data_IF_872554400212
#
_entry.id   IF_872554400212
#
_cell.length_a   1.000
_cell.length_b   1.000
_cell.length_c   1.000
_cell.angle_alpha   90.00
_cell.angle_beta   90.00
_cell.angle_gamma   90.00
#
_symmetry.space_group_name_H-M   'P 1'
#
loop_
_entity.id
_entity.type
_entity.pdbx_description
1 polymer ?
#
# COMPACT_ATOMS: atom_id res chain seq x y z
N UNK A 1 32.76 13.99 0.83
CA UNK A 1 33.38 13.13 2.52
C UNK A 1 32.85 11.37 2.29
N UNK A 2 34.21 11.02 2.28
CA UNK A 2 34.20 10.05 2.48
C UNK A 2 33.37 8.82 3.24
N UNK A 3 32.85 7.88 2.66
CA UNK A 3 31.49 7.24 3.45
C UNK A 3 32.22 6.36 4.86
N UNK A 4 31.34 6.40 5.83
CA UNK A 4 32.45 6.33 6.61
C UNK A 4 31.39 4.71 6.72
N UNK A 5 32.35 3.77 6.53
CA UNK A 5 31.77 2.28 6.56
C UNK A 5 31.39 1.92 7.84
N UNK A 6 31.65 2.46 8.92
CA UNK A 6 31.24 1.70 10.75
C UNK A 6 30.82 3.11 11.54
N UNK A 7 29.68 2.66 11.72
CA UNK A 7 28.77 3.98 13.21
C UNK A 7 28.88 3.47 14.55
N UNK A 8 29.47 4.17 15.35
CA UNK A 8 29.08 3.84 16.87
C UNK A 8 27.49 4.47 17.17
N UNK A 9 27.66 4.05 18.44
CA UNK A 9 25.83 4.01 18.74
C UNK A 9 25.79 5.46 19.37
N UNK A 10 26.61 6.07 19.32
CA UNK A 10 26.32 8.19 19.44
C UNK A 10 26.05 8.47 18.42
N UNK A 11 27.03 8.34 17.43
CA UNK A 11 26.10 8.52 15.83
C UNK A 11 25.40 7.92 15.55
N UNK A 12 24.55 6.75 15.68
CA UNK A 12 23.36 6.65 15.37
C UNK A 12 22.29 6.78 16.16
N UNK A 13 22.60 7.03 17.22
CA UNK A 13 21.48 8.05 18.54
C UNK A 13 21.17 9.29 18.21
N UNK A 14 22.13 10.28 17.09
CA UNK A 14 21.94 11.38 16.76
C UNK A 14 21.14 11.34 15.41
N UNK A 15 21.59 10.11 14.36
CA UNK A 15 21.17 10.15 13.12
C UNK A 15 19.87 9.15 12.94
N UNK A 16 19.56 9.03 14.15
CA UNK A 16 18.28 8.44 14.06
C UNK A 16 17.09 9.25 15.26
N UNK A 17 17.81 9.90 15.83
CA UNK A 17 16.80 11.04 17.13
C UNK A 17 16.31 10.31 17.86
N UNK A 18 16.89 9.61 18.50
CA UNK A 18 16.51 8.18 19.49
C UNK A 18 17.75 8.30 20.15
N UNK A 19 17.63 8.05 21.68
CA UNK A 19 18.32 8.04 22.69
C UNK A 19 19.18 6.78 22.66
N UNK A 20 20.62 6.56 23.18
CA UNK A 20 21.90 6.23 22.86
C UNK A 20 21.08 4.32 23.69
N UNK A 21 20.05 4.73 24.53
CA UNK A 21 20.07 3.36 25.05
C UNK A 21 19.15 2.38 24.88
N UNK A 22 17.24 3.39 23.70
CA UNK A 22 17.54 2.85 22.52
C UNK A 22 17.82 2.69 22.01
N UNK A 23 18.60 2.85 21.04
CA UNK A 23 19.49 2.55 20.19
C UNK A 23 20.47 1.30 20.24
N UNK A 24 21.02 1.25 21.40
CA UNK A 24 21.35 0.16 21.88
C UNK A 24 21.04 -1.23 22.08
N UNK A 25 19.41 -0.82 22.35
CA UNK A 25 18.35 -2.21 22.21
C UNK A 25 18.08 -2.65 21.16
N UNK A 26 18.12 -1.53 20.32
CA UNK A 26 17.87 -2.47 18.98
C UNK A 26 19.42 -2.93 18.21
N UNK A 27 20.44 -2.40 18.60
CA UNK A 27 21.48 -3.05 18.22
C UNK A 27 21.86 -4.01 18.64
N UNK A 28 21.34 -4.50 19.78
CA UNK A 28 21.63 -5.74 20.53
C UNK A 28 20.99 -6.97 19.56
N UNK A 29 19.93 -6.40 18.71
CA UNK A 29 18.99 -7.51 18.00
C UNK A 29 19.34 -8.01 16.68
N UNK A 30 20.37 -7.31 16.32
CA UNK A 30 21.05 -6.92 14.99
C UNK A 30 21.66 -8.60 15.40
N UNK A 31 22.09 -8.91 14.11
CA UNK A 31 22.91 -9.82 14.14
C UNK A 31 24.39 -9.82 14.06
N UNK A 32 25.39 -10.43 14.45
CA UNK A 32 25.88 -10.37 15.31
C UNK A 32 27.64 -9.84 14.02
N UNK A 33 27.09 -10.81 13.11
CA UNK A 33 27.97 -10.12 11.67
C UNK A 33 27.85 -8.83 10.98
N UNK A 34 26.74 -7.84 11.28
CA UNK A 34 26.65 -6.89 11.05
C UNK A 34 27.22 -5.91 12.09
N UNK A 35 28.46 -6.35 13.05
CA UNK A 35 28.67 -5.48 14.61
C UNK A 35 30.16 -5.73 13.91
N UNK A 36 30.63 -4.34 14.09
CA UNK A 36 32.43 -4.68 14.98
C UNK A 36 33.47 -4.09 15.83
N UNK A 37 33.85 -4.33 16.30
CA UNK A 37 34.79 -3.36 17.22
C UNK A 37 35.61 -2.65 16.36
N UNK A 38 35.85 -1.07 16.69
CA UNK A 38 36.75 -0.84 16.14
C UNK A 38 38.24 -0.42 16.76
N UNK A 39 39.31 0.27 16.63
CA UNK A 39 40.55 -0.28 17.23
C UNK A 39 40.99 0.16 18.32
N UNK A 40 39.72 0.94 19.04
CA UNK A 40 40.07 1.14 20.72
C UNK A 40 38.49 0.43 21.10
N UNK A 41 38.29 -1.16 20.57
CA UNK A 41 37.81 -2.01 21.17
C UNK A 41 35.98 -1.52 21.07
N UNK A 42 35.47 -0.47 20.97
CA UNK A 42 34.10 -0.30 20.75
C UNK A 42 33.34 -1.13 20.20
N UNK A 43 32.05 -1.39 20.46
CA UNK A 43 31.10 -2.12 19.47
C UNK A 43 30.56 -0.65 17.94
N UNK A 44 30.95 -1.35 17.10
CA UNK A 44 30.33 -0.28 15.91
C UNK A 44 29.41 -0.95 15.05
N UNK A 45 28.64 -0.35 14.25
CA UNK A 45 27.76 -1.11 13.75
C UNK A 45 28.31 -0.50 12.39
N UNK A 46 28.30 -1.91 11.61
CA UNK A 46 28.51 -1.80 10.03
C UNK A 46 27.36 -1.40 9.20
N UNK A 47 27.48 -0.47 8.09
CA UNK A 47 26.62 0.28 7.04
C UNK A 47 24.95 -0.48 6.90
N UNK A 48 25.62 -2.09 6.50
CA UNK A 48 24.42 -3.05 6.26
C UNK A 48 23.59 -3.20 7.57
N UNK A 49 24.29 -3.14 8.84
CA UNK A 49 23.50 -2.86 10.07
C UNK A 49 22.56 -1.86 10.10
N UNK A 50 23.13 -0.30 10.02
CA UNK A 50 22.52 0.71 10.15
C UNK A 50 21.38 1.21 9.41
N UNK A 51 21.15 0.15 7.74
CA UNK A 51 20.33 -0.02 6.68
C UNK A 51 18.68 -1.27 7.80
N UNK A 52 19.36 -1.85 8.24
CA UNK A 52 18.53 -2.86 8.99
C UNK A 52 18.08 -2.42 9.95
N UNK A 53 18.62 -1.33 10.91
CA UNK A 53 17.96 -0.28 11.97
C UNK A 53 17.15 0.17 11.68
N UNK A 54 17.18 1.43 9.93
CA UNK A 54 16.43 2.49 9.55
C UNK A 54 15.29 1.23 9.33
N UNK A 55 14.72 0.12 8.43
CA UNK A 55 13.67 -0.62 8.14
C UNK A 55 13.11 -1.19 9.44
N UNK A 56 13.64 -1.48 10.30
CA UNK A 56 13.11 -1.74 12.05
C UNK A 56 12.79 -0.62 13.01
N UNK A 57 13.24 0.22 12.50
CA UNK A 57 12.46 1.86 12.93
C UNK A 57 11.46 2.56 12.22
N UNK A 58 10.82 1.77 10.85
CA UNK A 58 10.42 2.71 10.14
C UNK A 58 10.80 4.03 9.48
N UNK A 59 12.10 4.64 9.54
CA UNK A 59 13.05 5.61 9.51
C UNK A 59 13.18 5.76 7.76
N UNK A 60 11.93 6.01 6.95
CA UNK A 60 12.02 5.69 5.25
C UNK A 60 12.95 7.17 5.12
N UNK A 61 12.75 8.14 5.51
CA UNK A 61 13.85 9.52 5.31
C UNK A 61 15.51 8.96 5.30
N UNK A 62 15.52 7.97 6.06
CA UNK A 62 17.09 7.46 6.26
C UNK A 62 17.64 6.64 5.48
N UNK A 63 16.24 5.69 5.16
CA UNK A 63 16.68 4.66 3.78
C UNK A 63 17.04 5.65 2.50
N UNK A 64 16.08 6.16 2.24
CA UNK A 64 16.56 6.64 0.91
C UNK A 64 17.68 7.75 0.38
N UNK A 65 17.98 8.38 1.60
CA UNK A 65 19.27 9.13 2.10
C UNK A 65 20.27 7.90 1.77
N UNK A 66 20.26 6.81 2.60
CA UNK A 66 21.52 5.48 2.39
C UNK A 66 21.38 5.25 0.77
N UNK A 67 20.06 4.78 -0.09
CA UNK A 67 20.11 4.67 -1.03
C UNK A 67 20.98 4.96 -1.98
N UNK A 68 20.31 6.55 -2.36
CA UNK A 68 20.98 7.75 -3.25
C UNK A 68 22.31 7.45 -2.92
N UNK A 69 23.21 6.94 -2.27
CA UNK A 69 24.69 7.12 -2.21
C UNK A 69 24.32 5.45 -2.98
N UNK A 70 23.92 4.40 -2.62
CA UNK A 70 24.39 3.04 -3.29
C UNK A 70 24.38 3.38 -4.87
N UNK A 71 23.10 3.90 -5.48
CA UNK A 71 22.92 4.13 -6.81
C UNK A 71 24.21 4.92 -7.65
N UNK A 72 25.13 6.02 -6.35
CA UNK A 72 26.49 6.82 -7.10
C UNK A 72 27.58 6.05 -7.12
N UNK A 73 27.72 4.91 -6.31
CA UNK A 73 29.14 3.99 -6.39
C UNK A 73 28.55 2.35 -7.14
N UNK A 74 27.81 2.24 -7.75
CA UNK A 74 27.49 1.36 -8.37
C UNK A 74 27.72 0.97 -9.85
N UNK A 75 27.83 2.62 -10.49
CA UNK A 75 28.46 2.60 -11.48
C UNK A 75 29.77 2.69 -11.80
N UNK A 76 30.64 2.70 -10.73
CA UNK A 76 32.06 2.69 -11.15
C UNK A 76 32.73 1.52 -10.59
N UNK A 77 32.13 0.25 -9.59
CA UNK A 77 33.14 -0.59 -8.89
C UNK A 77 32.88 -1.43 -10.46
N UNK A 78 33.92 -1.91 -10.93
CA UNK A 78 34.33 -2.51 -11.81
C UNK A 78 35.57 -3.37 -10.73
N UNK A 79 35.20 -3.86 -9.79
CA UNK A 79 35.85 -5.26 -9.08
C UNK A 79 36.58 -5.95 -10.06
N UNK A 80 38.06 -5.57 -9.87
CA UNK A 80 38.99 -6.23 -10.91
C UNK A 80 39.01 -7.87 -10.55
N UNK A 81 38.57 -8.87 -11.16
CA UNK A 81 38.50 -9.74 -11.62
C UNK A 81 39.69 -10.76 -10.66
N UNK A 82 39.25 -11.40 -9.80
CA UNK A 82 39.94 -12.68 -9.28
C UNK A 82 38.58 -13.91 -8.82
N UNK A 83 37.61 -13.26 -9.22
CA UNK A 83 36.38 -14.42 -8.53
C UNK A 83 35.39 -14.90 -9.73
N UNK A 84 35.56 -15.74 -11.20
CA UNK A 84 34.32 -15.59 -12.26
C UNK A 84 33.05 -15.92 -11.38
N UNK A 85 32.58 -16.63 -10.36
CA UNK A 85 31.49 -16.80 -10.04
C UNK A 85 30.86 -15.64 -9.39
N UNK A 86 31.25 -14.34 -8.30
CA UNK A 86 31.21 -13.79 -7.84
C UNK A 86 30.64 -12.70 -9.42
N UNK A 87 30.92 -13.04 -10.51
CA UNK A 87 30.94 -11.99 -11.88
C UNK A 87 28.82 -12.42 -12.09
N UNK A 88 29.52 -14.04 -12.45
CA UNK A 88 28.12 -14.44 -12.67
C UNK A 88 26.71 -14.15 -12.06
N UNK A 89 27.10 -14.24 -10.57
CA UNK A 89 26.40 -13.98 -9.35
C UNK A 89 25.86 -12.48 -9.39
N UNK A 90 26.60 -11.33 -10.26
CA UNK A 90 26.08 -10.30 -10.10
C UNK A 90 25.64 -10.20 -11.24
N UNK A 91 25.80 -10.81 -12.02
CA UNK A 91 24.62 -11.14 -13.65
C UNK A 91 23.62 -11.30 -13.41
N UNK A 92 23.52 -12.61 -12.48
CA UNK A 92 22.07 -13.35 -12.50
C UNK A 92 21.34 -11.99 -11.57
N UNK A 93 21.63 -11.45 -10.39
CA UNK A 93 21.11 -10.79 -9.60
C UNK A 93 20.55 -9.67 -10.44
N UNK A 94 21.41 -8.94 -11.30
CA UNK A 94 21.24 -7.92 -11.90
C UNK A 94 19.87 -8.36 -13.29
N UNK A 95 19.63 -9.56 -13.52
CA UNK A 95 18.83 -10.26 -14.71
C UNK A 95 17.47 -10.65 -13.60
N UNK A 96 17.65 -10.93 -12.26
CA UNK A 96 16.46 -10.86 -11.49
C UNK A 96 15.69 -9.48 -11.11
N UNK A 97 16.65 -8.38 -10.76
CA UNK A 97 16.44 -7.08 -10.84
C UNK A 97 15.16 -6.25 -11.72
N UNK A 98 16.06 -7.00 -13.31
CA UNK A 98 15.49 -6.39 -14.11
C UNK A 98 13.97 -7.09 -14.50
N UNK A 99 13.68 -8.47 -14.29
CA UNK A 99 12.46 -9.37 -14.40
C UNK A 99 11.48 -8.91 -12.98
N UNK A 100 11.96 -8.60 -11.62
CA UNK A 100 11.30 -7.18 -11.29
C UNK A 100 11.13 -6.37 -11.05
N UNK A 101 11.74 -5.61 -11.80
CA UNK A 101 11.28 -4.20 -12.58
C UNK A 101 10.06 -4.35 -13.43
N UNK A 102 10.18 -5.44 -14.46
CA UNK A 102 9.44 -5.81 -15.35
C UNK A 102 7.90 -6.01 -14.50
N UNK A 103 8.17 -7.11 -13.74
CA UNK A 103 6.64 -7.46 -13.06
C UNK A 103 6.01 -6.39 -12.67
N UNK A 104 7.13 -5.10 -11.98
CA UNK A 104 6.32 -4.34 -10.87
C UNK A 104 5.53 -3.28 -12.21
N UNK A 105 6.21 -3.04 -12.86
CA UNK A 105 5.55 -2.08 -14.70
C UNK A 105 4.49 -3.07 -14.55
N UNK A 106 4.08 -3.96 -14.80
CA UNK A 106 3.05 -4.70 -15.21
C UNK A 106 2.19 -5.05 -14.30
N UNK A 107 2.55 -4.21 -12.53
CA UNK A 107 1.47 -5.02 -12.12
C UNK A 107 0.68 -3.09 -11.79
N UNK A 108 1.60 -2.25 -11.98
CA UNK A 108 1.25 -0.51 -11.88
C UNK A 108 0.74 -0.48 -13.20
N UNK A 109 0.61 -0.35 -14.00
CA UNK A 109 -0.45 -0.90 -15.10
C UNK A 109 -1.35 -1.39 -14.96
N UNK A 110 -1.71 -2.94 -14.32
CA UNK A 110 -3.02 -2.99 -13.84
C UNK A 110 -3.70 -2.48 -12.99
N UNK A 111 -2.84 -2.35 -12.05
CA UNK A 111 -3.33 -1.18 -10.69
C UNK A 111 -4.30 0.30 -11.53
N UNK A 112 -3.23 0.38 -12.24
CA UNK A 112 -4.05 1.91 -13.10
C UNK A 112 -5.18 1.51 -13.92
N UNK A 113 -5.43 0.47 -14.27
CA UNK A 113 -6.68 -0.23 -15.44
C UNK A 113 -7.85 -0.47 -14.21
N UNK A 114 -7.28 -1.18 -13.59
CA UNK A 114 -8.42 -1.25 -12.15
C UNK A 114 -9.15 -0.04 -11.51
N UNK A 115 -8.63 0.82 -11.61
CA UNK A 115 -8.99 2.50 -10.81
C UNK A 115 -9.30 3.15 -11.74
N UNK A 116 -9.23 2.76 -13.01
CA UNK A 116 -10.33 3.79 -14.05
C UNK A 116 -11.39 2.39 -14.33
N UNK A 117 -11.27 1.71 -13.86
CA UNK A 117 -12.49 0.83 -13.90
C UNK A 117 -13.20 1.05 -12.64
N UNK A 118 -12.81 1.03 -11.94
CA UNK A 118 -13.80 1.81 -10.13
C UNK A 118 -13.97 2.93 -10.65
N UNK A 119 -13.37 3.81 -10.89
CA UNK A 119 -13.74 5.25 -11.12
C UNK A 119 -14.75 5.38 -12.21
N UNK A 120 -15.41 4.80 -13.44
CA UNK A 120 -16.02 4.64 -14.47
C UNK A 120 -17.35 3.99 -13.40
N UNK A 121 -17.07 2.99 -12.40
CA UNK A 121 -18.20 2.02 -11.71
C UNK A 121 -18.88 3.41 -10.57
N UNK A 122 -18.00 4.20 -10.05
CA UNK A 122 -18.47 5.27 -8.95
C UNK A 122 -19.25 6.29 -9.74
N UNK A 123 -19.07 6.38 -10.71
CA UNK A 123 -19.72 7.41 -11.77
C UNK A 123 -20.96 7.17 -11.94
N UNK A 124 -21.32 5.83 -12.95
CA UNK A 124 -22.07 5.24 -12.90
C UNK A 124 -23.46 5.23 -12.08
N UNK A 125 -22.56 4.80 -10.89
CA UNK A 125 -23.73 4.39 -9.66
C UNK A 125 -24.28 6.03 -8.79
N UNK A 126 -23.22 6.58 -9.09
CA UNK A 126 -23.97 8.04 -8.22
C UNK A 126 -24.90 8.50 -9.69
N UNK A 127 -24.76 8.45 -10.97
CA UNK A 127 -25.84 9.14 -11.96
C UNK A 127 -27.26 8.03 -11.87
N UNK A 128 -26.40 6.70 -11.93
CA UNK A 128 -28.12 5.82 -11.28
C UNK A 128 -29.11 5.82 -10.23
N UNK A 129 -28.09 6.65 -8.68
CA UNK A 129 -28.97 7.09 -7.82
C UNK A 129 -29.45 8.73 -7.82
N UNK A 130 -28.86 9.24 -8.33
CA UNK A 130 -29.47 10.56 -9.33
C UNK A 130 -30.75 10.50 -10.14
N UNK A 131 -30.92 9.61 -11.19
CA UNK A 131 -31.74 9.20 -11.88
C UNK A 131 -33.19 8.66 -10.77
N UNK A 132 -33.00 8.00 -9.69
CA UNK A 132 -33.72 7.11 -8.38
C UNK A 132 -34.19 8.12 -7.81
N UNK A 133 -33.10 9.23 -7.20
CA UNK A 133 -33.68 10.03 -6.40
C UNK A 133 -34.95 10.98 -7.13
N UNK A 134 -34.45 10.96 -8.54
CA UNK A 134 -35.84 11.89 -9.30
C UNK A 134 -36.96 11.51 -9.55
N UNK A 135 -37.20 10.23 -9.73
CA UNK A 135 -38.09 8.63 -9.94
C UNK A 135 -38.94 9.09 -8.65
N UNK A 136 -38.69 9.01 -7.71
CA UNK A 136 -38.92 8.90 -6.23
C UNK A 136 -39.46 10.20 -6.01
N UNK A 137 -38.83 11.20 -6.23
CA UNK A 137 -39.68 12.58 -6.26
C UNK A 137 -40.72 12.61 -6.85
N UNK A 138 -40.52 12.62 -8.17
CA UNK A 138 -41.99 12.45 -9.27
C UNK A 138 -42.91 12.11 -8.73
N UNK A 139 -42.33 10.34 -8.31
CA UNK A 139 -43.88 9.70 -7.62
C UNK A 139 -44.49 9.96 -6.32
N UNK A 140 -43.71 10.82 -5.84
CA UNK A 140 -44.12 11.51 -4.29
C UNK A 140 -45.54 12.54 -4.70
N UNK A 141 -44.38 13.09 -5.46
CA UNK A 141 -45.39 14.15 -6.75
C UNK A 141 -47.09 13.83 -7.19
N UNK A 142 -47.25 13.17 -7.73
CA UNK A 142 -47.99 12.25 -8.60
C UNK A 142 -49.19 11.96 -7.48
N UNK A 143 -48.30 11.25 -6.45
CA UNK A 143 -49.35 10.52 -4.98
C UNK A 143 -49.87 11.96 -4.39
N UNK A 144 -49.15 13.31 -4.09
CA UNK A 144 -49.66 14.15 -3.54
C UNK A 144 -50.48 15.33 -4.73
N UNK A 145 -50.44 15.01 -6.06
CA UNK A 145 -51.63 15.47 -6.60
C UNK A 145 -52.68 14.75 -6.49
N UNK A 146 -52.80 13.32 -6.64
CA UNK A 146 -53.66 12.30 -6.76
C UNK A 146 -54.54 12.38 -5.85
N UNK A 147 -54.21 12.70 -4.27
CA UNK A 147 -54.48 12.52 -2.87
C UNK A 147 -55.53 14.03 -3.29
N UNK A 148 -54.41 15.21 -3.48
CA UNK A 148 -55.74 16.94 -3.66
C UNK A 148 -56.90 16.66 -4.29
N UNK A 149 -56.87 15.74 -5.81
CA UNK A 149 -58.14 15.77 -6.94
C UNK A 149 -59.06 14.59 -6.15
N UNK A 150 -58.82 13.78 -5.41
CA UNK A 150 -59.86 12.35 -5.02
C UNK A 150 -60.34 12.80 -3.33
N UNK A 151 -59.78 14.17 -2.91
CA UNK A 151 -60.52 14.52 -1.83
C UNK A 151 -62.09 14.89 -1.74
N UNK A 152 -62.23 15.06 -3.13
CA UNK A 152 -63.44 16.08 -3.72
C UNK A 152 -64.62 15.20 -4.29
N UNK A 153 -64.56 13.33 -4.62
CA UNK A 153 -64.89 12.53 -4.76
C UNK A 153 -64.86 11.14 -4.57
N UNK A 154 -66.02 10.61 -3.25
CA UNK A 154 -66.62 9.42 -3.38
C UNK A 154 -65.39 8.28 -3.01
N UNK A 155 -65.73 8.03 -1.65
CA UNK A 155 -66.21 6.66 -1.24
C UNK A 155 -66.45 5.76 -1.48
N UNK A 156 -65.73 4.14 -0.71
CA UNK A 156 -66.07 3.02 -0.38
C UNK A 156 -64.62 1.80 -1.09
N UNK A 157 -64.70 1.14 -0.31
CA UNK A 157 -64.19 -0.35 -0.63
C UNK A 157 -62.95 -0.92 -1.65
N UNK A 158 -61.86 -1.29 -1.04
CA UNK A 158 -61.23 -2.81 -1.05
C UNK A 158 -59.48 -2.76 -0.50
N UNK A 159 -59.77 -2.97 1.25
CA UNK A 159 -58.76 -3.27 1.66
C UNK A 159 -58.99 -4.87 1.44
N UNK A 160 -58.22 -6.14 0.29
CA UNK A 160 -58.39 -7.31 0.45
C UNK A 160 -57.71 -7.90 0.03
N UNK A 161 -56.86 -7.39 -0.94
CA UNK A 161 -55.80 -8.04 -1.96
C UNK A 161 -54.64 -8.21 -2.28
N UNK A 162 -53.19 -7.42 -1.04
CA UNK A 162 -52.10 -7.34 -1.05
C UNK A 162 -51.43 -7.83 -0.69
N UNK A 163 -51.60 -9.02 0.46
CA UNK A 163 -51.05 -9.62 1.51
C UNK A 163 -50.42 -10.94 0.82
N UNK A 164 -50.02 -11.02 -0.59
CA UNK A 164 -49.51 -12.52 -0.81
C UNK A 164 -48.63 -12.22 -1.81
N UNK A 165 -48.29 -11.17 -1.68
CA UNK A 165 -47.05 -11.28 -3.07
C UNK A 165 -45.36 -10.98 -2.71
N UNK A 166 -45.21 -11.11 -1.38
CA UNK A 166 -43.94 -9.96 -0.46
C UNK A 166 -43.38 -11.97 -0.28
N UNK A 167 -43.30 -12.69 -1.22
CA UNK A 167 -42.52 -13.79 0.08
C UNK A 167 -41.54 -14.46 -1.42
N UNK A 168 -40.98 -14.43 -2.06
CA UNK A 168 -39.80 -14.97 -3.15
C UNK A 168 -38.60 -14.26 -3.05
N UNK A 169 -37.91 -13.41 -2.18
CA UNK A 169 -36.56 -13.27 -1.96
C UNK A 169 -36.00 -14.15 -2.29
N UNK A 170 -36.04 -15.01 -3.35
CA UNK A 170 -34.14 -15.99 -3.71
C UNK A 170 -33.23 -15.48 -3.16
N UNK A 171 -32.32 -16.15 -2.44
CA UNK A 171 -31.34 -15.63 -1.78
C UNK A 171 -30.04 -16.27 -2.77
N UNK A 172 -29.01 -15.23 -3.76
CA UNK A 172 -28.31 -15.40 -4.50
C UNK A 172 -26.84 -16.42 -3.68
N UNK A 173 -26.80 -16.17 -2.82
CA UNK A 173 -25.70 -16.64 -2.18
C UNK A 173 -25.50 -18.45 -1.74
N UNK A 174 -26.77 -18.89 -2.08
CA UNK A 174 -26.38 -20.29 -1.98
C UNK A 174 -25.61 -21.36 -3.01
N UNK A 175 -25.13 -20.71 -4.50
CA UNK A 175 -24.75 -21.21 -5.09
C UNK A 175 -22.70 -21.28 -5.08
N UNK A 176 -22.66 -20.61 -3.97
CA UNK A 176 -20.76 -21.20 -4.43
C UNK A 176 -20.52 -21.22 -3.12
N UNK A 177 -21.08 -22.73 -3.09
CA UNK A 177 -19.94 -24.11 -2.01
C UNK A 177 -19.90 -25.32 -2.68
#
# INVERSE_FOLDING_TARGET
MQPKETFTIKELSELFEISRQAISKHVDKLDPSLLAKNDRGYKVVLRSGVLQLARNLGNQRLLDKLHEHEQNSDKNAYIPTKNVVANELLDQLREENKFLREQIALKEQNNSHIQKLLDQQQQLTLQANQQIDKLQKRLQLVYTEETSENESTTLSEETESIEKQTKKKQKWWKLWK
#
